data_IF_440948616135
#
_entry.id   IF_440948616135
#
_cell.length_a   1.000
_cell.length_b   1.000
_cell.length_c   1.000
_cell.angle_alpha   90.00
_cell.angle_beta   90.00
_cell.angle_gamma   90.00
#
_symmetry.space_group_name_H-M   'P 1'
#
loop_
_entity.id
_entity.type
_entity.pdbx_description
1 polymer ?
#
# COMPACT_ATOMS: atom_id res chain seq x y z
N UNK A 1 -16.95 6.37 10.14
CA UNK A 1 -15.85 5.48 9.03
C UNK A 1 -15.48 5.62 8.53
N UNK A 2 -14.32 5.40 8.23
CA UNK A 2 -12.39 5.97 7.76
C UNK A 2 -12.32 4.75 7.17
N UNK A 3 -11.68 5.26 5.96
CA UNK A 3 -10.23 3.99 5.35
C UNK A 3 -8.99 4.30 5.24
N UNK A 4 -8.16 3.48 5.04
CA UNK A 4 -6.67 3.49 5.18
C UNK A 4 -6.18 3.10 3.73
N UNK A 5 -5.59 4.19 3.11
CA UNK A 5 -4.49 3.64 2.19
C UNK A 5 -3.47 3.26 2.32
N UNK A 6 -2.71 2.06 2.16
CA UNK A 6 -1.39 1.59 2.36
C UNK A 6 -0.44 1.79 0.93
N UNK A 7 0.49 3.18 1.31
CA UNK A 7 0.51 3.73 0.12
C UNK A 7 1.88 4.56 0.84
N UNK A 8 2.71 4.85 -0.46
CA UNK A 8 3.64 6.33 0.26
C UNK A 8 4.65 6.05 1.15
N UNK A 9 5.30 4.87 0.85
CA UNK A 9 6.25 4.02 1.47
C UNK A 9 7.70 4.84 1.39
N UNK A 10 7.83 5.96 0.95
CA UNK A 10 8.98 6.99 1.48
C UNK A 10 8.85 8.10 1.98
N UNK A 11 7.69 8.24 2.38
CA UNK A 11 7.50 9.40 3.15
C UNK A 11 7.83 9.31 4.58
N UNK A 12 7.77 8.19 5.08
CA UNK A 12 7.87 7.86 6.87
C UNK A 12 8.89 6.71 6.94
N UNK A 13 10.06 6.49 5.75
CA UNK A 13 10.95 5.20 5.91
C UNK A 13 12.31 6.13 6.28
N UNK A 14 13.18 5.21 7.11
CA UNK A 14 14.30 5.42 7.46
C UNK A 14 15.42 4.63 6.75
N UNK A 15 14.81 3.64 6.05
CA UNK A 15 16.15 3.38 4.92
C UNK A 15 15.74 3.20 3.45
N UNK A 16 14.86 4.16 3.44
CA UNK A 16 14.71 4.33 1.47
C UNK A 16 14.57 3.25 0.80
N UNK A 17 14.53 3.59 -0.18
CA UNK A 17 14.73 2.93 -1.61
C UNK A 17 15.75 1.17 -1.50
N UNK A 18 17.03 1.89 -0.84
CA UNK A 18 17.95 0.93 -0.64
C UNK A 18 17.83 0.01 0.28
N UNK A 19 17.06 0.10 0.97
CA UNK A 19 16.66 -0.69 2.50
C UNK A 19 15.04 -1.60 1.85
N UNK A 20 14.61 -0.76 0.47
CA UNK A 20 13.59 -1.36 0.42
C UNK A 20 12.09 -0.93 1.07
N UNK A 21 12.26 -0.03 1.90
CA UNK A 21 11.57 0.81 2.57
C UNK A 21 10.88 -0.84 3.54
N UNK A 22 11.88 -1.26 4.57
CA UNK A 22 11.27 -2.42 4.79
C UNK A 22 10.85 -2.57 6.26
N UNK A 23 11.16 -1.04 7.03
CA UNK A 23 10.79 -0.42 7.98
C UNK A 23 9.19 -0.45 8.12
N UNK A 24 8.82 0.02 6.73
CA UNK A 24 7.30 -0.14 6.72
C UNK A 24 6.24 -0.96 6.92
N UNK A 25 6.85 -1.93 6.55
CA UNK A 25 6.31 -3.70 6.72
C UNK A 25 5.42 -4.06 7.73
N UNK A 26 6.25 -3.32 9.68
CA UNK A 26 5.46 -3.35 10.30
C UNK A 26 4.02 -2.88 10.47
N UNK A 27 4.18 -1.56 10.06
CA UNK A 27 3.21 -0.25 10.26
C UNK A 27 2.06 -1.11 9.35
N UNK A 28 2.23 -0.95 7.67
CA UNK A 28 0.79 -1.32 6.95
C UNK A 28 0.62 -2.77 7.32
N UNK A 29 1.54 -3.84 7.93
CA UNK A 29 0.66 -4.57 8.81
C UNK A 29 -0.55 -4.96 9.99
N UNK A 30 0.30 -3.92 10.82
CA UNK A 30 -0.62 -3.33 11.62
C UNK A 30 -2.17 -3.01 11.32
N UNK A 31 -2.24 -2.20 10.23
CA UNK A 31 -3.47 -2.20 9.80
C UNK A 31 -4.57 -3.27 8.68
N UNK A 32 -3.34 -3.92 8.35
CA UNK A 32 -3.78 -4.68 7.48
C UNK A 32 -4.47 -5.72 8.43
N UNK A 33 -3.89 -5.85 9.35
CA UNK A 33 -4.14 -7.25 10.61
C UNK A 33 -5.20 -6.62 11.29
N UNK A 34 -5.57 -5.04 11.71
CA UNK A 34 -6.47 -4.66 12.37
C UNK A 34 -7.60 -4.19 11.79
N UNK A 35 -7.88 -4.03 10.30
CA UNK A 35 -8.64 -3.56 9.54
C UNK A 35 -8.50 -3.70 8.05
N UNK A 36 -8.32 -5.05 7.62
CA UNK A 36 -8.23 -5.35 6.39
C UNK A 36 -8.82 -4.84 5.29
N UNK A 37 -10.66 -4.88 5.83
CA UNK A 37 -11.81 -4.59 5.31
C UNK A 37 -11.87 -2.83 4.90
N UNK A 38 -10.82 -2.40 5.48
CA UNK A 38 -10.82 -0.87 5.63
C UNK A 38 -9.35 -0.32 5.10
N UNK A 39 -8.96 -1.27 4.25
CA UNK A 39 -7.43 -1.17 3.35
C UNK A 39 -7.66 -0.79 1.85
N UNK A 40 -6.84 -0.21 1.14
CA UNK A 40 -6.57 0.53 -0.27
C UNK A 40 -5.37 0.09 -0.33
N UNK A 41 -4.71 0.12 -1.76
CA UNK A 41 -3.25 0.07 -1.68
C UNK A 41 -3.42 0.97 -3.20
N UNK A 42 -2.70 2.11 -3.39
CA UNK A 42 -2.45 2.90 -4.10
C UNK A 42 -0.63 3.39 -4.49
N UNK A 43 0.10 3.50 -5.81
CA UNK A 43 1.47 3.61 -5.74
C UNK A 43 1.72 5.04 -5.18
N UNK A 44 0.96 6.00 -4.96
CA UNK A 44 0.94 7.65 -5.05
C UNK A 44 1.79 8.25 -6.53
N UNK A 45 1.57 7.45 -7.42
CA UNK A 45 2.08 8.50 -8.54
C UNK A 45 1.31 9.60 -8.87
N UNK A 46 1.95 11.02 -9.39
CA UNK A 46 3.17 10.81 -9.44
C UNK A 46 4.41 11.15 -8.44
N UNK A 47 4.43 10.81 -6.86
CA UNK A 47 5.18 11.01 -5.98
C UNK A 47 5.97 12.22 -5.91
N UNK A 48 4.90 13.30 -5.94
CA UNK A 48 4.98 14.78 -5.86
C UNK A 48 5.64 15.36 -5.07
N UNK A 49 6.12 14.52 -3.75
CA UNK A 49 6.47 14.61 -2.56
C UNK A 49 8.18 14.62 -2.68
N UNK A 50 8.42 13.27 -3.61
CA UNK A 50 9.90 13.23 -4.23
C UNK A 50 9.93 13.39 -5.49
N UNK A 51 10.60 14.87 -5.38
CA UNK A 51 11.23 15.35 -6.60
C UNK A 51 12.45 15.16 -7.39
N UNK A 52 13.57 14.58 -6.22
CA UNK A 52 14.95 14.07 -6.13
C UNK A 52 14.48 12.75 -6.63
N UNK A 53 14.43 11.91 -6.40
CA UNK A 53 14.45 10.48 -7.12
C UNK A 53 13.18 10.33 -6.75
N UNK A 54 12.33 9.52 -7.96
CA UNK A 54 11.39 9.19 -7.65
C UNK A 54 11.06 7.26 -7.48
N UNK A 55 10.79 6.89 -7.10
CA UNK A 55 10.33 5.38 -6.38
C UNK A 55 9.99 4.76 -7.71
N UNK A 56 10.27 3.33 -7.88
CA UNK A 56 9.91 2.73 -8.98
C UNK A 56 8.38 2.15 -8.09
N UNK A 57 7.39 2.20 -9.22
CA UNK A 57 6.41 1.94 -8.94
C UNK A 57 5.91 0.22 -9.09
N UNK A 58 6.60 -0.31 -10.05
CA UNK A 58 7.04 -2.00 -9.87
C UNK A 58 7.33 -2.26 -8.12
N UNK A 59 8.44 -1.52 -7.49
CA UNK A 59 9.23 -2.38 -6.37
C UNK A 59 7.96 -1.94 -4.99
N UNK A 60 7.36 -0.81 -5.58
CA UNK A 60 6.03 -0.47 -4.57
C UNK A 60 5.08 -1.40 -4.39
N UNK A 61 4.96 -1.82 -5.58
CA UNK A 61 3.95 -3.04 -5.80
C UNK A 61 4.05 -4.39 -5.33
N UNK A 62 5.50 -4.93 -5.67
CA UNK A 62 6.02 -5.79 -4.72
C UNK A 62 6.15 -5.72 -3.61
N UNK A 63 6.41 -4.51 -2.80
CA UNK A 63 6.24 -4.50 -1.27
C UNK A 63 4.97 -4.95 -0.59
N UNK A 64 4.46 -4.59 -1.55
CA UNK A 64 2.39 -5.22 -1.19
C UNK A 64 2.39 -6.64 -0.93
N UNK A 65 3.64 -7.60 -1.64
CA UNK A 65 3.24 -8.80 -1.11
C UNK A 65 4.36 -9.09 0.00
N UNK A 66 4.56 -7.89 1.25
CA UNK A 66 5.56 -7.80 2.63
C UNK A 66 4.27 -7.33 3.56
N UNK A 67 3.63 -6.48 2.73
CA UNK A 67 2.34 -5.43 3.69
C UNK A 67 1.34 -6.39 3.95
N UNK A 68 1.34 -7.55 2.88
CA UNK A 68 0.08 -8.09 3.06
C UNK A 68 0.43 -9.61 2.12
N UNK A 69 0.95 -10.51 3.25
CA UNK A 69 1.62 -11.45 2.74
C UNK A 69 0.67 -12.94 1.97
N UNK A 70 -0.66 -12.74 2.35
CA UNK A 70 -2.06 -14.18 2.16
C UNK A 70 -2.71 -12.93 0.44
N UNK A 71 -2.75 -14.02 -0.53
CA UNK A 71 -2.96 -13.31 -1.73
C UNK A 71 -4.48 -12.79 -1.58
N UNK A 72 -5.35 -13.30 -0.70
CA UNK A 72 -6.79 -13.52 -0.45
C UNK A 72 -6.90 -11.99 -0.17
N UNK A 73 -6.27 -12.09 1.03
CA UNK A 73 -6.36 -10.59 1.52
C UNK A 73 -5.53 -9.60 0.40
N UNK A 74 -4.47 -9.27 -0.73
CA UNK A 74 -4.74 -8.69 -1.34
C UNK A 74 -5.28 -8.36 -2.26
N UNK A 75 -6.12 -9.61 -2.96
CA UNK A 75 -7.02 -9.53 -3.65
C UNK A 75 -8.37 -8.51 -3.27
N UNK A 76 -8.50 -9.05 -1.63
CA UNK A 76 -9.61 -7.72 -1.46
C UNK A 76 -9.09 -6.25 -1.40
N UNK A 77 -7.86 -6.25 -0.43
CA UNK A 77 -7.17 -4.52 -0.75
C UNK A 77 -6.92 -4.06 -2.17
N UNK A 78 -6.96 -4.72 -3.46
CA UNK A 78 -6.97 -4.08 -4.63
C UNK A 78 -8.12 -3.94 -5.25
N UNK A 79 -9.12 -4.69 -5.00
CA UNK A 79 -10.15 -5.37 -5.64
C UNK A 79 -11.26 -5.02 -4.87
N UNK A 80 -11.74 -5.59 -4.10
CA UNK A 80 -12.83 -5.60 -3.38
C UNK A 80 -13.28 -4.55 -2.23
N UNK A 81 -12.18 -3.95 -1.90
CA UNK A 81 -12.47 -2.72 -1.15
C UNK A 81 -12.15 -1.69 -1.90
N UNK A 82 -11.64 -1.48 -2.99
CA UNK A 82 -11.72 -0.18 -3.44
C UNK A 82 -13.65 -0.15 -4.14
N UNK A 83 -13.30 -1.52 -4.54
CA UNK A 83 -15.29 -1.48 -5.22
C UNK A 83 -16.31 -0.93 -4.06
N UNK A 84 -16.07 -1.02 -3.41
CA UNK A 84 -16.94 -1.05 -1.46
C UNK A 84 -16.53 0.62 -1.75
N UNK A 85 -15.42 1.06 -1.85
CA UNK A 85 -15.27 2.37 -1.19
C UNK A 85 -15.56 3.29 -2.06
N UNK A 86 -15.48 2.92 -3.56
CA UNK A 86 -15.41 3.84 -4.69
C UNK A 86 -16.90 3.69 -5.85
N UNK A 87 -17.30 2.45 -5.15
CA UNK A 87 -18.64 2.58 -6.16
C UNK A 87 -18.82 1.86 -7.45
N UNK A 88 -17.82 1.43 -7.40
CA UNK A 88 -17.62 0.53 -9.21
C UNK A 88 -18.06 -1.07 -9.14
N UNK A 89 -18.10 -1.62 -10.21
CA UNK A 89 -18.28 -3.27 -9.99
C UNK A 89 -16.92 -3.76 -9.65
N UNK A 90 -17.16 -5.06 -8.87
CA UNK A 90 -15.83 -5.80 -8.83
C UNK A 90 -16.17 -6.23 -10.11
N UNK A 91 -14.37 -6.82 -10.57
CA UNK A 91 -14.28 -7.56 -11.97
C UNK A 91 -14.15 -9.09 -11.49
#
# INVERSE_FOLDING_TARGET
>A
KTWVKLSGAYMDTKVGPAGRWSDTVPVAQGYATGALERCVWASDWPHVTEPAEKPDDAALFDLLTEWVPDEAARKQVLVDNPAALYGFSKG
#
